data_IF_122678503409
#
_entry.id   IF_122678503409
#
_cell.length_a   1.000
_cell.length_b   1.000
_cell.length_c   1.000
_cell.angle_alpha   90.00
_cell.angle_beta   90.00
_cell.angle_gamma   90.00
#
_symmetry.space_group_name_H-M   'P 1'
#
loop_
_entity.id
_entity.type
_entity.pdbx_description
1 polymer ?
#
# COMPACT_ATOMS: atom_id res chain seq x y z
N UNK A 1 -26.87 -10.88 -6.69
CA UNK A 1 -25.90 -11.70 -5.05
C UNK A 1 -24.82 -12.48 -6.39
N UNK A 2 -23.99 -11.90 -6.24
CA UNK A 2 -22.69 -12.28 -7.19
C UNK A 2 -22.69 -13.69 -6.73
N UNK A 3 -22.27 -14.83 -7.51
CA UNK A 3 -21.80 -16.21 -6.90
C UNK A 3 -20.65 -16.07 -6.16
N UNK A 4 -19.65 -15.14 -6.58
CA UNK A 4 -18.43 -15.05 -5.92
C UNK A 4 -18.24 -14.69 -4.14
N UNK A 5 -19.44 -13.81 -3.54
CA UNK A 5 -19.66 -13.08 -2.72
C UNK A 5 -18.88 -12.05 -2.48
N UNK A 6 -18.12 -11.69 -3.59
CA UNK A 6 -17.25 -10.54 -3.58
C UNK A 6 -18.44 -9.55 -4.11
N UNK A 7 -18.57 -8.04 -3.50
CA UNK A 7 -19.16 -7.04 -4.33
C UNK A 7 -18.75 -6.90 -5.79
N UNK A 8 -19.56 -6.68 -6.53
CA UNK A 8 -19.90 -6.60 -7.78
C UNK A 8 -18.60 -5.30 -8.48
N UNK A 9 -18.47 -4.72 -7.69
CA UNK A 9 -17.55 -3.62 -8.31
C UNK A 9 -16.23 -3.91 -8.21
N UNK A 10 -15.61 -4.91 -7.62
CA UNK A 10 -14.30 -5.61 -7.20
C UNK A 10 -13.75 -6.75 -8.69
N UNK A 11 -14.84 -7.32 -8.87
CA UNK A 11 -14.77 -8.36 -9.85
C UNK A 11 -14.65 -7.35 -11.52
N UNK A 12 -15.48 -6.10 -11.40
CA UNK A 12 -15.46 -5.21 -12.82
C UNK A 12 -14.00 -4.31 -12.58
N UNK A 13 -13.87 -4.17 -11.47
CA UNK A 13 -12.00 -3.58 -11.58
C UNK A 13 -10.76 -4.42 -11.73
N UNK A 14 -11.22 -5.85 -11.32
CA UNK A 14 -9.76 -6.59 -11.62
C UNK A 14 -9.91 -7.16 -13.33
N UNK A 15 -11.44 -7.32 -13.73
CA UNK A 15 -11.28 -7.50 -14.87
C UNK A 15 -10.78 -6.53 -15.69
N UNK A 16 -11.21 -5.38 -15.51
CA UNK A 16 -10.83 -4.07 -16.06
C UNK A 16 -9.33 -4.20 -16.26
N UNK A 17 -8.56 -3.86 -14.97
CA UNK A 17 -7.10 -4.02 -14.55
C UNK A 17 -6.38 -5.13 -15.31
N UNK A 18 -6.74 -6.42 -15.12
CA UNK A 18 -6.36 -7.64 -16.04
C UNK A 18 -5.90 -6.78 -17.37
N UNK A 19 -7.53 -6.53 -18.06
CA UNK A 19 -8.06 -6.45 -19.42
C UNK A 19 -6.80 -5.18 -20.26
N UNK A 20 -6.32 -4.34 -19.06
CA UNK A 20 -5.30 -3.01 -19.12
C UNK A 20 -4.21 -3.90 -19.25
N UNK A 21 -3.79 -4.70 -18.28
CA UNK A 21 -2.14 -5.00 -17.94
C UNK A 21 -2.02 -6.17 -19.66
N UNK A 22 -3.14 -6.96 -19.80
CA UNK A 22 -2.90 -7.63 -21.00
C UNK A 22 -2.70 -6.79 -22.31
N UNK A 23 -3.25 -5.53 -22.45
CA UNK A 23 -3.02 -4.79 -23.58
C UNK A 23 -1.69 -4.46 -23.47
N UNK A 24 -1.01 -4.39 -22.33
CA UNK A 24 0.42 -2.83 -22.50
C UNK A 24 1.62 -4.14 -22.76
N UNK A 25 1.33 -5.76 -22.75
CA UNK A 25 2.27 -6.48 -22.11
C UNK A 25 2.22 -7.52 -23.27
N UNK A 26 3.71 -7.45 -24.02
CA UNK A 26 4.04 -8.71 -24.73
C UNK A 26 3.72 -10.34 -23.79
N UNK A 27 3.52 -11.27 -25.30
CA UNK A 27 3.34 -12.19 -24.88
C UNK A 27 3.89 -13.34 -24.00
N UNK A 28 5.60 -12.85 -23.82
CA UNK A 28 6.49 -13.83 -22.79
C UNK A 28 6.03 -13.19 -21.67
N UNK A 29 5.67 -12.23 -21.79
CA UNK A 29 5.36 -11.72 -20.05
C UNK A 29 4.22 -11.68 -19.49
N UNK A 30 3.21 -11.58 -20.35
CA UNK A 30 1.50 -12.33 -19.86
C UNK A 30 1.71 -12.98 -19.08
N UNK A 31 1.59 -14.29 -19.18
CA UNK A 31 1.90 -15.38 -18.11
C UNK A 31 2.70 -15.25 -16.36
N UNK A 32 3.74 -14.57 -16.95
CA UNK A 32 4.20 -14.15 -15.53
C UNK A 32 3.07 -13.48 -14.61
N UNK A 33 2.82 -12.08 -15.45
CA UNK A 33 2.02 -11.07 -15.45
C UNK A 33 0.59 -11.22 -14.24
N UNK A 34 0.54 -12.50 -15.27
CA UNK A 34 -1.14 -12.85 -14.83
C UNK A 34 -0.83 -13.96 -13.72
N UNK A 35 0.13 -14.76 -13.10
CA UNK A 35 0.50 -15.37 -12.37
C UNK A 35 1.03 -14.28 -11.09
N UNK A 36 1.14 -13.05 -10.96
CA UNK A 36 1.16 -12.12 -10.09
C UNK A 36 0.07 -11.48 -9.91
N UNK A 37 -0.85 -11.16 -10.53
CA UNK A 37 -1.80 -10.90 -10.89
C UNK A 37 -3.21 -11.61 -9.98
N UNK A 38 -3.04 -12.77 -10.03
CA UNK A 38 -3.49 -13.52 -9.43
C UNK A 38 -3.94 -13.61 -8.12
N UNK A 39 -1.90 -13.67 -7.26
CA UNK A 39 -1.59 -13.04 -6.25
C UNK A 39 -2.27 -11.96 -5.75
N UNK A 40 -2.32 -11.17 -6.30
CA UNK A 40 -2.84 -9.60 -6.11
C UNK A 40 -4.00 -9.23 -6.38
N UNK A 41 -5.00 -10.45 -6.86
CA UNK A 41 -6.48 -10.74 -6.68
C UNK A 41 -6.97 -10.69 -5.15
N UNK A 42 -7.91 -9.43 -4.61
CA UNK A 42 -8.49 -9.44 -3.54
C UNK A 42 -9.65 -10.82 -3.80
N UNK A 43 -9.38 -11.61 -2.74
CA UNK A 43 -10.28 -12.94 -2.20
C UNK A 43 -11.18 -12.88 -1.31
N UNK A 44 -12.49 -13.02 -1.12
CA UNK A 44 -13.60 -12.91 -0.24
C UNK A 44 -13.16 -13.43 0.86
N UNK A 45 -11.98 -14.54 0.50
CA UNK A 45 -11.58 -14.76 2.46
C UNK A 45 -10.80 -13.87 2.55
N UNK A 46 -10.13 -13.06 1.98
CA UNK A 46 -9.30 -11.35 2.41
C UNK A 46 -10.22 -10.40 3.35
N UNK A 47 -11.73 -10.82 2.36
CA UNK A 47 -12.42 -9.93 3.07
C UNK A 47 -13.02 -10.58 4.27
N UNK A 48 -12.99 -11.15 4.55
CA UNK A 48 -14.05 -12.36 5.85
C UNK A 48 -12.86 -12.33 6.94
N UNK A 49 -11.63 -12.45 6.94
CA UNK A 49 -10.77 -12.58 7.95
C UNK A 49 -10.97 -11.69 9.11
N UNK A 50 -11.26 -12.27 10.20
CA UNK A 50 -11.56 -11.51 11.76
C UNK A 50 -10.49 -11.19 12.28
N UNK A 51 -9.86 -10.02 13.10
CA UNK A 51 -8.77 -9.72 13.39
C UNK A 51 -8.94 -10.27 15.07
N UNK A 52 -7.89 -10.69 15.51
CA UNK A 52 -7.92 -11.11 16.55
C UNK A 52 -7.62 -9.25 17.95
N UNK A 53 -7.45 -9.36 18.95
CA UNK A 53 -7.54 -8.02 19.37
C UNK A 53 -6.32 -7.85 19.83
N UNK A 54 -5.46 -8.95 19.38
CA UNK A 54 -3.58 -8.56 19.48
C UNK A 54 -3.32 -8.44 18.38
N UNK A 55 -3.43 -8.79 16.99
CA UNK A 55 -3.25 -8.68 15.54
C UNK A 55 -3.94 -7.20 15.49
N UNK A 56 -4.94 -6.54 15.53
CA UNK A 56 -5.14 -5.44 15.94
C UNK A 56 -4.41 -4.24 16.33
N UNK A 57 -3.81 -4.65 17.74
CA UNK A 57 -2.77 -3.72 18.36
C UNK A 57 -1.23 -3.73 17.25
N UNK A 58 -0.98 -4.93 16.89
CA UNK A 58 0.38 -5.12 16.22
C UNK A 58 0.37 -4.27 15.24
N UNK A 59 -0.79 -4.21 14.14
CA UNK A 59 -1.60 -3.49 12.88
C UNK A 59 -0.82 -1.92 13.22
N UNK A 60 -1.97 -1.14 14.21
CA UNK A 60 -2.04 -0.16 14.93
C UNK A 60 -0.23 0.34 15.69
N UNK A 61 0.32 -0.21 16.21
CA UNK A 61 1.93 -0.20 16.55
C UNK A 61 2.67 -0.20 15.40
N UNK A 62 2.97 -0.93 14.73
CA UNK A 62 3.63 -1.24 13.33
C UNK A 62 3.58 -0.08 12.27
N UNK A 63 2.02 -0.31 11.43
CA UNK A 63 1.74 0.73 10.83
C UNK A 63 1.19 1.74 11.04
N UNK A 64 1.90 3.52 9.82
CA UNK A 64 1.41 4.52 10.36
C UNK A 64 0.13 4.77 9.50
N UNK A 65 -0.56 5.69 9.52
CA UNK A 65 -2.06 5.49 8.59
C UNK A 65 -1.64 7.09 8.08
N UNK A 66 -0.86 7.19 6.77
CA UNK A 66 -1.27 8.03 6.03
C UNK A 66 -2.46 8.72 5.33
N UNK A 67 -3.11 9.85 5.33
CA UNK A 67 -3.68 10.37 4.66
C UNK A 67 -3.67 11.15 3.45
N UNK A 68 -3.65 10.43 2.22
CA UNK A 68 -3.83 11.02 1.10
C UNK A 68 -4.77 11.85 0.57
N UNK A 69 -4.08 13.00 0.51
CA UNK A 69 -5.24 14.20 0.63
C UNK A 69 -5.42 14.62 -1.02
N UNK A 70 -4.82 13.93 -1.89
CA UNK A 70 -4.69 14.49 -3.35
C UNK A 70 -6.26 13.79 -4.03
N UNK A 71 -6.13 12.72 -3.63
CA UNK A 71 -7.13 11.62 -4.34
C UNK A 71 -8.60 11.94 -4.36
N UNK A 72 -9.41 12.08 -5.19
CA UNK A 72 -11.00 12.66 -4.91
C UNK A 72 -11.36 13.58 -4.04
N UNK A 73 -10.09 14.23 -3.96
CA UNK A 73 -10.42 16.35 -3.63
C UNK A 73 -10.48 16.99 -4.55
N UNK A 74 -11.68 17.56 -4.80
CA UNK A 74 -11.85 18.54 -6.13
C UNK A 74 -11.02 20.00 -5.91
N UNK A 75 -10.70 20.01 -4.59
CA UNK A 75 -10.12 21.24 -4.29
C UNK A 75 -8.44 21.20 -4.87
N UNK A 76 -7.84 19.57 -4.53
CA UNK A 76 -6.87 19.56 -5.60
C UNK A 76 -6.80 19.53 -6.78
N UNK A 77 -7.77 18.48 -7.19
CA UNK A 77 -8.11 19.29 -8.64
C UNK A 77 -8.19 20.38 -9.38
N UNK A 78 -9.10 21.32 -8.82
CA UNK A 78 -8.92 22.67 -8.46
C UNK A 78 -7.32 23.41 -9.04
N UNK A 79 -6.75 23.25 -7.46
CA UNK A 79 -5.64 23.66 -7.50
C UNK A 79 -4.26 23.31 -8.66
N UNK A 80 -4.72 22.04 -8.55
CA UNK A 80 -3.53 21.44 -9.73
C UNK A 80 -3.85 22.25 -11.09
N UNK A 81 -5.12 22.20 -11.42
CA UNK A 81 -5.54 23.00 -12.97
C UNK A 81 -5.35 24.76 -12.90
N UNK A 82 -5.27 25.53 -11.73
CA UNK A 82 -4.74 26.56 -11.30
C UNK A 82 -3.44 26.41 -11.82
N UNK A 83 -2.56 25.57 -11.04
CA UNK A 83 -1.29 25.77 -11.07
C UNK A 83 -0.27 27.04 -10.78
N UNK A 84 0.90 27.93 -11.40
CA UNK A 84 1.15 28.69 -11.33
C UNK A 84 -0.07 29.95 -10.96
N UNK A 85 -1.11 30.21 -11.41
CA UNK A 85 -1.55 31.24 -11.13
C UNK A 85 -1.71 31.57 -9.84
N UNK A 86 -1.75 30.57 -9.08
CA UNK A 86 -1.87 30.36 -7.19
C UNK A 86 -0.55 30.56 -6.58
N UNK A 87 0.42 30.61 -7.30
CA UNK A 87 1.71 30.87 -6.52
C UNK A 87 1.99 32.09 -6.40
N UNK A 88 2.86 32.13 -5.18
CA UNK A 88 2.48 33.63 -4.32
C UNK A 88 1.20 34.64 -4.40
N UNK A 89 0.61 33.89 -3.77
CA UNK A 89 -1.09 34.79 -3.73
C UNK A 89 -1.48 34.32 -2.41
N UNK A 90 -2.17 35.45 -2.24
CA UNK A 90 -3.01 35.47 -0.49
C UNK A 90 -3.75 34.43 -0.52
N UNK A 91 -4.13 33.44 0.38
CA UNK A 91 -4.70 32.63 0.49
C UNK A 91 -6.47 32.99 0.54
N UNK A 92 -7.01 34.57 0.82
CA UNK A 92 -8.37 34.60 0.30
C UNK A 92 -8.42 34.79 -1.01
N UNK A 93 -7.28 35.26 -1.90
CA UNK A 93 -7.39 34.88 -3.55
C UNK A 93 -7.53 33.73 -3.94
N UNK A 94 -6.73 32.79 -3.08
CA UNK A 94 -6.35 31.28 -3.78
C UNK A 94 -8.34 30.88 -3.22
N UNK A 95 -8.58 31.15 -2.18
CA UNK A 95 -9.68 30.25 -1.84
C UNK A 95 -11.65 30.56 -2.58
N UNK A 96 -11.00 32.27 -2.96
CA UNK A 96 -12.23 32.41 -4.08
C UNK A 96 -11.47 32.14 -5.51
N UNK A 97 -10.68 31.58 -6.05
CA UNK A 97 -10.43 31.02 -7.09
C UNK A 97 -10.54 29.85 -7.20
N UNK A 98 -10.88 29.16 -6.39
CA UNK A 98 -10.99 27.83 -5.95
C UNK A 98 -12.48 27.41 -5.89
N UNK A 99 -13.16 28.69 -4.75
CA UNK A 99 -14.74 28.67 -5.17
C UNK A 99 -15.53 28.81 -6.59
N UNK A 100 -14.43 29.59 -7.36
CA UNK A 100 -15.21 30.43 -8.55
C UNK A 100 -14.73 29.14 -9.63
N UNK A 101 -13.94 27.94 -9.59
CA UNK A 101 -13.18 26.57 -10.44
C UNK A 101 -14.57 26.16 -10.35
N UNK A 102 -15.05 25.70 -8.86
CA UNK A 102 -16.20 24.93 -8.92
C UNK A 102 -17.89 25.75 -9.54
N UNK A 103 -18.04 26.89 -8.89
CA UNK A 103 -19.14 27.53 -9.60
C UNK A 103 -19.39 27.46 -10.78
N UNK A 104 -18.15 27.84 -11.62
CA UNK A 104 -17.90 28.01 -13.19
C UNK A 104 -17.73 25.98 -13.89
N UNK A 105 -18.27 25.30 -12.91
CA UNK A 105 -18.00 23.95 -13.30
C UNK A 105 -16.84 23.65 -14.43
N UNK A 106 -15.17 24.46 -13.90
CA UNK A 106 -14.15 23.82 -14.40
C UNK A 106 -13.72 22.65 -13.69
N UNK A 107 -14.07 22.44 -12.54
CA UNK A 107 -13.96 21.15 -11.62
C UNK A 107 -15.41 20.63 -11.70
N UNK A 108 -15.69 19.41 -11.51
CA UNK A 108 -16.70 18.78 -10.76
C UNK A 108 -16.68 18.37 -9.38
N UNK A 109 -17.30 18.55 -8.41
CA UNK A 109 -17.61 17.71 -6.92
C UNK A 109 -17.47 16.36 -7.36
N UNK A 110 -16.59 15.44 -6.81
CA UNK A 110 -17.02 14.04 -6.70
C UNK A 110 -18.02 13.60 -6.40
N UNK A 111 -19.35 12.68 -6.72
CA UNK A 111 -20.43 12.39 -6.04
C UNK A 111 -20.65 11.15 -4.98
N UNK A 112 -21.46 11.37 -3.90
CA UNK A 112 -20.95 10.59 -3.19
C UNK A 112 -21.07 9.30 -3.38
N UNK A 113 -22.12 8.53 -4.36
CA UNK A 113 -21.59 7.11 -4.79
C UNK A 113 -20.08 6.99 -5.47
N UNK A 114 -19.57 7.83 -6.24
CA UNK A 114 -17.90 7.38 -6.62
C UNK A 114 -17.37 7.65 -5.40
N UNK A 115 -17.42 8.16 -4.42
CA UNK A 115 -16.52 8.42 -3.28
C UNK A 115 -16.54 7.03 -2.88
N UNK A 116 -17.94 6.57 -2.12
CA UNK A 116 -18.29 5.22 -1.41
C UNK A 116 -17.68 3.89 -1.77
N UNK A 117 -17.92 3.94 -3.66
CA UNK A 117 -17.28 3.12 -4.14
C UNK A 117 -15.77 2.91 -4.25
N UNK A 118 -15.04 4.10 -4.15
CA UNK A 118 -13.63 4.01 -4.23
C UNK A 118 -13.14 3.89 -2.65
N UNK A 119 -13.72 4.38 -1.74
CA UNK A 119 -13.47 4.27 -0.37
C UNK A 119 -13.46 2.62 -0.05
N UNK A 120 -14.61 2.10 -0.71
CA UNK A 120 -14.79 0.62 -0.40
C UNK A 120 -13.64 -0.39 -0.86
N UNK A 121 -13.18 0.15 -2.01
CA UNK A 121 -11.98 -0.56 -3.19
C UNK A 121 -10.74 -0.49 -1.93
N UNK A 122 -10.49 1.30 -1.62
CA UNK A 122 -9.46 1.20 -0.57
C UNK A 122 -9.49 0.38 0.98
N UNK A 123 -10.76 0.31 1.15
CA UNK A 123 -10.83 -0.50 2.48
C UNK A 123 -10.61 -2.04 2.00
N UNK A 124 -11.43 -2.65 0.78
CA UNK A 124 -10.68 -3.80 0.59
C UNK A 124 -9.32 -4.00 0.07
N UNK A 125 -8.53 -3.09 -0.22
CA UNK A 125 -7.16 -3.55 -0.82
C UNK A 125 -6.50 -3.37 0.75
N UNK A 126 -6.60 -2.16 1.37
CA UNK A 126 -5.89 -2.30 2.89
C UNK A 126 -6.54 -3.17 3.67
N UNK A 127 -7.79 -4.07 3.84
CA UNK A 127 -7.45 -5.01 4.57
C UNK A 127 -6.75 -5.99 3.48
N UNK A 128 -6.54 -6.86 2.51
CA UNK A 128 -5.51 -7.43 2.03
C UNK A 128 -4.16 -7.23 2.56
N UNK A 129 -4.07 -6.16 2.10
CA UNK A 129 -2.34 -5.46 2.38
C UNK A 129 -2.14 -6.13 4.22
N UNK A 130 -3.29 -5.39 5.21
CA UNK A 130 -2.84 -5.88 6.43
C UNK A 130 -3.28 -7.26 6.68
N UNK A 131 -3.88 -8.11 6.24
CA UNK A 131 -3.58 -9.67 5.97
C UNK A 131 -2.39 -9.87 5.95
N UNK A 132 -1.44 -9.77 4.71
CA UNK A 132 -0.24 -9.98 4.20
C UNK A 132 0.98 -9.90 5.27
N UNK A 133 0.83 -8.15 5.78
CA UNK A 133 1.90 -7.75 6.97
C UNK A 133 1.74 -8.65 8.01
N UNK A 134 0.76 -8.86 8.82
CA UNK A 134 0.60 -10.44 10.04
C UNK A 134 1.30 -11.52 9.71
N UNK A 135 0.59 -11.99 8.21
CA UNK A 135 1.28 -13.03 8.19
C UNK A 135 2.89 -13.18 7.63
N UNK A 136 3.58 -12.50 7.61
CA UNK A 136 4.58 -11.73 7.58
C UNK A 136 5.16 -11.46 9.01
N UNK A 137 5.17 -10.98 9.99
CA UNK A 137 5.15 -10.92 10.87
C UNK A 137 5.19 -12.04 11.72
N UNK A 138 4.17 -13.07 11.53
CA UNK A 138 3.82 -14.45 12.03
C UNK A 138 5.05 -15.15 11.49
N UNK A 139 5.35 -15.11 10.88
CA UNK A 139 6.66 -16.09 9.82
C UNK A 139 7.75 -15.35 10.51
N UNK A 140 8.27 -14.00 10.50
CA UNK A 140 9.48 -13.61 11.25
C UNK A 140 9.42 -14.12 12.41
N UNK A 141 8.56 -13.92 13.43
CA UNK A 141 8.46 -14.07 14.98
C UNK A 141 8.67 -15.43 15.16
N UNK A 142 8.20 -16.59 14.32
CA UNK A 142 8.27 -18.02 14.27
C UNK A 142 9.78 -17.94 13.78
N UNK A 143 10.69 -17.47 12.93
CA UNK A 143 11.88 -17.34 12.50
C UNK A 143 12.70 -17.36 13.44
N UNK A 144 12.35 -16.22 13.96
CA UNK A 144 13.01 -15.75 15.26
C UNK A 144 13.21 -16.49 16.23
N UNK A 145 12.15 -17.24 17.14
CA UNK A 145 11.96 -18.42 17.82
C UNK A 145 12.56 -19.53 17.35
N UNK A 146 12.74 -20.15 15.93
CA UNK A 146 13.46 -21.16 15.74
C UNK A 146 15.19 -21.05 15.77
N UNK A 147 15.50 -19.74 15.47
CA UNK A 147 16.83 -19.22 15.31
C UNK A 147 17.14 -19.40 17.04
N UNK A 148 16.55 -18.42 17.73
CA UNK A 148 17.59 -18.72 19.32
C UNK A 148 17.46 -20.14 19.91
N UNK A 149 16.35 -20.76 19.58
CA UNK A 149 16.11 -22.29 19.82
C UNK A 149 17.79 -22.97 19.65
N UNK A 150 18.24 -22.87 18.13
CA UNK A 150 19.20 -23.38 17.53
C UNK A 150 20.43 -22.72 17.82
N UNK A 151 20.62 -21.44 18.21
CA UNK A 151 21.56 -20.81 19.17
C UNK A 151 21.60 -20.98 20.57
N UNK A 152 20.75 -21.67 21.17
CA UNK A 152 21.04 -22.37 22.12
C UNK A 152 21.25 -23.35 22.00
N UNK A 153 21.68 -24.34 21.62
CA UNK A 153 21.70 -25.51 20.80
C UNK A 153 23.17 -25.55 21.10
N UNK A 154 23.42 -24.95 20.14
CA UNK A 154 25.30 -24.60 19.66
C UNK A 154 25.66 -23.69 21.14
N UNK A 155 25.32 -23.43 21.90
CA UNK A 155 25.68 -22.96 23.35
C UNK A 155 26.11 -24.27 24.42
N UNK A 156 25.45 -25.23 24.40
CA UNK A 156 25.05 -26.20 25.27
C UNK A 156 26.35 -27.04 25.30
N UNK A 157 26.92 -26.97 24.13
CA UNK A 157 28.49 -28.01 24.11
C UNK A 157 28.25 -29.01 24.64
N UNK A 158 27.29 -29.79 24.67
CA UNK A 158 27.19 -31.06 24.64
C UNK A 158 27.32 -31.96 22.99
N UNK A 159 28.79 -32.73 23.01
CA UNK A 159 28.61 -33.05 21.39
C UNK A 159 27.87 -34.52 21.27
N UNK A 160 26.61 -34.30 20.99
CA UNK A 160 25.88 -35.40 20.72
C UNK A 160 26.23 -34.96 19.02
N UNK A 161 27.36 -36.45 18.36
CA UNK A 161 27.47 -36.51 17.01
C UNK A 161 25.76 -37.78 16.65
N UNK A 162 24.65 -36.53 16.28
CA UNK A 162 24.01 -37.29 16.20
C UNK A 162 23.28 -36.66 14.59
N UNK A 163 23.85 -37.80 13.58
CA UNK A 163 23.66 -37.97 12.29
C UNK A 163 22.78 -37.34 11.68
N UNK A 164 23.40 -36.60 10.75
CA UNK A 164 23.34 -35.87 10.03
C UNK A 164 22.27 -36.23 8.87
N UNK A 165 20.94 -36.64 9.07
CA UNK A 165 19.65 -36.37 8.06
C UNK A 165 19.14 -35.02 8.16
N UNK A 166 20.11 -34.05 7.20
CA UNK A 166 19.23 -33.26 6.99
C UNK A 166 18.14 -33.24 6.53
N UNK A 167 16.65 -32.29 6.85
CA UNK A 167 15.19 -32.14 6.92
C UNK A 167 15.39 -31.63 5.29
N UNK A 168 15.09 -32.12 4.26
CA UNK A 168 14.18 -31.39 3.13
C UNK A 168 13.98 -30.21 3.59
N UNK A 169 13.97 -28.99 3.59
CA UNK A 169 13.83 -27.64 3.77
C UNK A 169 12.83 -27.55 2.32
N UNK A 170 11.30 -27.47 2.74
CA UNK A 170 10.76 -26.87 1.86
C UNK A 170 10.99 -25.94 1.17
N UNK A 171 11.25 -25.76 0.21
CA UNK A 171 11.13 -24.42 -0.56
C UNK A 171 10.09 -23.27 -0.45
N UNK A 172 10.96 -22.23 0.33
CA UNK A 172 10.83 -21.45 0.78
C UNK A 172 10.48 -20.20 -0.51
N UNK A 173 8.79 -20.41 -0.53
CA UNK A 173 8.31 -19.75 -2.00
C UNK A 173 9.85 -18.19 -1.94
N UNK A 174 10.43 -18.28 -3.49
CA UNK A 174 11.10 -17.00 -3.45
C UNK A 174 10.11 -16.09 -4.03
N UNK A 175 9.84 -15.13 -3.07
CA UNK A 175 9.18 -13.91 -2.74
C UNK A 175 10.22 -12.96 -3.54
N UNK A 176 10.50 -12.41 -4.98
CA UNK A 176 11.51 -12.07 -5.29
C UNK A 176 11.34 -10.27 -4.57
N UNK A 177 12.12 -9.49 -3.91
CA UNK A 177 11.72 -8.40 -3.60
C UNK A 177 11.23 -7.44 -4.32
N UNK A 178 11.88 -7.25 -5.86
CA UNK A 178 11.23 -6.52 -6.63
C UNK A 178 9.61 -6.51 -6.90
N UNK A 179 8.89 -7.73 -6.09
CA UNK A 179 7.44 -7.27 -6.08
C UNK A 179 6.97 -6.06 -4.93
N UNK A 180 7.48 -6.04 -3.87
CA UNK A 180 7.20 -4.97 -2.92
C UNK A 180 7.67 -3.87 -3.94
N UNK A 181 8.62 -4.01 -4.33
CA UNK A 181 9.13 -2.50 -4.85
C UNK A 181 7.90 -2.11 -5.91
N UNK A 182 7.43 -2.63 -7.07
CA UNK A 182 5.92 -2.04 -7.98
C UNK A 182 5.18 -2.32 -7.09
N UNK A 183 4.53 -3.07 -6.17
CA UNK A 183 3.60 -2.34 -5.39
C UNK A 183 3.87 -0.59 -4.66
N UNK A 184 5.05 -0.57 -4.08
CA UNK A 184 5.50 0.66 -3.78
C UNK A 184 6.07 1.32 -5.07
N UNK A 185 5.94 1.24 -6.02
CA UNK A 185 6.09 2.06 -7.11
C UNK A 185 4.79 2.57 -7.65
N UNK A 186 3.76 2.62 -6.80
CA UNK A 186 2.04 3.09 -6.75
C UNK A 186 2.04 4.19 -5.57
N UNK A 187 3.53 3.70 -4.33
CA UNK A 187 2.82 4.59 -3.28
C UNK A 187 4.64 5.44 -2.63
N UNK A 188 5.63 5.72 -4.07
CA UNK A 188 6.99 6.18 -3.91
C UNK A 188 6.62 7.44 -4.42
N UNK A 189 5.61 8.34 -3.80
CA UNK A 189 5.95 9.83 -4.29
C UNK A 189 7.20 10.35 -4.23
N UNK A 190 8.55 9.93 -4.12
CA UNK A 190 9.78 9.98 -3.58
C UNK A 190 10.54 11.14 -4.45
N UNK A 191 10.33 11.01 -6.32
CA UNK A 191 10.19 11.95 -7.08
C UNK A 191 9.00 13.06 -7.19
N UNK A 192 8.90 12.89 -6.47
CA UNK A 192 7.43 14.32 -7.10
C UNK A 192 7.48 15.43 -6.59
N UNK A 193 7.65 15.06 -5.70
CA UNK A 193 7.91 16.38 -4.62
C UNK A 193 8.93 17.51 -4.13
N UNK A 194 9.93 17.26 -4.74
CA UNK A 194 11.69 18.10 -5.19
C UNK A 194 11.56 19.10 -4.29
N UNK A 195 11.78 18.66 -2.68
CA UNK A 195 12.16 19.12 -1.32
C UNK A 195 13.31 18.46 -1.01
N UNK A 196 13.98 19.34 -1.17
CA UNK A 196 15.97 18.51 -0.84
C UNK A 196 14.92 19.04 0.62
N UNK A 197 15.81 17.82 1.43
CA UNK A 197 16.16 17.96 2.74
C UNK A 197 16.97 19.03 3.67
N UNK A 198 17.66 19.98 3.05
CA UNK A 198 18.85 21.15 3.41
C UNK A 198 18.00 22.12 4.15
N UNK A 199 16.74 21.94 4.45
CA UNK A 199 16.26 23.20 5.31
C UNK A 199 15.98 22.95 6.64
N UNK A 200 17.16 22.35 7.89
CA UNK A 200 16.60 22.76 9.15
C UNK A 200 18.21 22.31 10.01
N UNK A 201 18.83 23.31 9.28
CA UNK A 201 19.99 24.03 10.24
C UNK A 201 19.39 25.43 10.67
N UNK A 202 18.14 25.84 11.19
CA UNK A 202 18.22 27.25 11.83
C UNK A 202 19.04 27.59 12.89
N UNK A 203 19.92 28.33 12.42
CA UNK A 203 21.14 28.89 13.38
C UNK A 203 20.18 30.16 14.09
N UNK A 204 19.48 29.85 15.30
CA UNK A 204 18.39 30.93 16.32
C UNK A 204 19.47 31.66 16.57
N UNK A 205 19.63 33.35 16.02
CA UNK A 205 20.80 34.51 16.20
C UNK A 205 20.18 34.51 17.78
N UNK A 206 21.72 35.20 18.69
CA UNK A 206 21.19 35.66 19.66
C UNK A 206 20.53 36.90 20.02
N UNK A 207 19.83 36.82 21.01
CA UNK A 207 18.62 37.84 21.61
C UNK A 207 20.02 39.22 22.33
N UNK A 208 19.90 40.05 21.24
CA UNK A 208 20.13 41.44 22.04
C UNK A 208 19.04 42.38 22.53
#
# INVERSE_FOLDING_TARGET
>A
MSETGLPDYLDKIHAEIEKILISILDDSEKELALKALQKCKITPADLQREYSPVEVRELCLRTKVRVNMSDLNCLFDAKKRLGRRLENRSESYINRMLIKSVVRKMVEPYTDEEVACINLIRRSWLKKVNNIRLDQWKTEREFSYLMDLLTQLDSSGDALELVSERPELLPVPEYTEEFEDMIIDMETEQDLWGIPDEYDTGVVPPES
#
